data_IF_955154575838
#
_entry.id   IF_955154575838
#
_cell.length_a   1.000
_cell.length_b   1.000
_cell.length_c   1.000
_cell.angle_alpha   90.00
_cell.angle_beta   90.00
_cell.angle_gamma   90.00
#
_symmetry.space_group_name_H-M   'P 1'
#
loop_
_entity.id
_entity.type
_entity.pdbx_description
1 polymer ?
#
# COMPACT_ATOMS: atom_id res chain seq x y z
N UNK A 1 13.30 11.10 -1.77
CA UNK A 1 11.37 11.33 -2.49
C UNK A 1 11.43 9.82 -3.00
N UNK A 2 10.35 9.27 -3.14
CA UNK A 2 10.23 8.11 -3.40
C UNK A 2 9.74 7.95 -4.80
N UNK A 3 10.16 6.93 -5.86
CA UNK A 3 9.71 6.93 -7.14
C UNK A 3 8.28 5.82 -7.33
N UNK A 4 8.27 4.48 -6.38
CA UNK A 4 7.10 4.40 -5.94
C UNK A 4 6.73 4.25 -5.06
N UNK A 5 5.30 3.79 -4.85
CA UNK A 5 4.75 3.60 -3.30
C UNK A 5 3.69 2.51 -3.46
N UNK A 6 3.57 1.83 -2.21
CA UNK A 6 2.90 0.57 -2.53
C UNK A 6 1.64 1.06 -1.42
N UNK A 7 0.21 0.91 -1.74
CA UNK A 7 -0.44 1.48 -0.63
C UNK A 7 -1.59 0.18 0.03
N UNK A 8 -1.14 -0.29 0.86
CA UNK A 8 -1.35 -1.11 1.50
C UNK A 8 -3.19 -0.66 2.22
N UNK A 9 -4.21 -0.60 1.50
CA UNK A 9 -5.70 -0.37 1.91
C UNK A 9 -6.38 -0.58 0.42
N UNK A 10 -7.66 -0.07 0.42
CA UNK A 10 -8.73 -0.88 -0.07
C UNK A 10 -9.64 0.16 -0.80
N UNK A 11 -10.15 0.41 -1.67
CA UNK A 11 -11.65 1.39 -1.48
C UNK A 11 -11.64 2.55 -1.66
N UNK A 12 -11.97 3.73 -1.41
CA UNK A 12 -11.91 5.18 -1.63
C UNK A 12 -10.52 5.68 -1.24
N UNK A 13 -10.07 4.75 -0.25
CA UNK A 13 -8.64 5.56 0.98
C UNK A 13 -7.96 5.11 0.01
N UNK A 14 -7.97 4.29 -0.84
CA UNK A 14 -7.26 3.84 -1.71
C UNK A 14 -6.89 4.60 -2.86
N UNK A 15 -7.66 4.86 -3.53
CA UNK A 15 -8.14 5.67 -4.94
C UNK A 15 -7.99 7.13 -4.23
N UNK A 16 -7.99 8.09 -3.16
CA UNK A 16 -7.38 8.86 -2.93
C UNK A 16 -6.03 9.39 -2.97
N UNK A 17 -5.46 7.85 -2.30
CA UNK A 17 -3.86 8.32 -1.95
C UNK A 17 -3.53 8.17 -3.39
N UNK A 18 -4.03 6.89 -4.45
CA UNK A 18 -3.44 6.79 -6.05
C UNK A 18 -3.38 8.32 -7.07
N UNK A 19 -4.01 9.08 -6.55
CA UNK A 19 -4.76 10.32 -7.02
C UNK A 19 -3.66 11.42 -6.42
N UNK A 20 -3.50 11.31 -5.15
CA UNK A 20 -2.55 12.48 -4.82
C UNK A 20 -0.92 11.79 -5.08
N UNK A 21 -0.71 10.64 -5.14
CA UNK A 21 0.36 10.43 -6.07
C UNK A 21 0.94 10.46 -7.10
N UNK A 22 -0.15 10.55 -8.03
CA UNK A 22 0.13 10.72 -9.21
C UNK A 22 0.30 12.34 -10.09
N UNK A 23 -0.30 13.05 -8.67
CA UNK A 23 -0.11 14.41 -8.36
C UNK A 23 1.03 15.24 -8.57
N UNK A 24 2.10 13.98 -8.03
CA UNK A 24 3.14 14.11 -7.57
C UNK A 24 4.27 13.55 -8.46
N UNK A 25 3.58 12.90 -9.49
CA UNK A 25 4.18 12.11 -9.91
C UNK A 25 5.31 10.84 -9.73
N UNK A 26 4.41 10.47 -8.76
CA UNK A 26 4.96 8.76 -8.12
C UNK A 26 4.15 8.04 -8.52
N UNK A 27 4.82 6.42 -8.75
CA UNK A 27 4.16 5.19 -9.46
C UNK A 27 3.33 4.86 -8.25
N UNK A 28 2.18 3.71 -8.36
CA UNK A 28 1.04 3.58 -7.14
C UNK A 28 1.19 1.99 -7.54
N UNK A 29 1.36 1.40 -6.26
CA UNK A 29 1.17 -0.27 -6.11
C UNK A 29 -0.25 -0.21 -5.26
N UNK A 30 -1.26 -1.39 -6.13
CA UNK A 30 -2.40 -1.33 -5.23
C UNK A 30 -2.02 -3.02 -5.30
N UNK A 31 -2.64 -3.27 -4.22
CA UNK A 31 -2.84 -4.44 -3.81
C UNK A 31 -4.20 -5.00 -3.43
N UNK A 32 -4.73 -6.44 -3.79
CA UNK A 32 -5.92 -6.18 -3.94
C UNK A 32 -6.34 -7.92 -3.71
N UNK A 33 -7.65 -7.91 -2.67
CA UNK A 33 -8.10 -9.59 -2.33
C UNK A 33 -8.84 -10.03 -3.38
N UNK A 34 -9.29 -11.41 -3.86
CA UNK A 34 -10.23 -11.58 -5.29
C UNK A 34 -11.18 -10.80 -4.76
N UNK A 35 -11.91 -10.44 -3.53
CA UNK A 35 -13.12 -9.58 -3.66
C UNK A 35 -12.97 -8.47 -4.45
N UNK A 36 -11.43 -7.86 -4.28
CA UNK A 36 -11.19 -6.38 -4.48
C UNK A 36 -10.89 -6.21 -6.47
N UNK A 37 -11.05 -7.62 -7.37
CA UNK A 37 -9.88 -7.41 -8.27
C UNK A 37 -10.42 -6.85 -9.35
N UNK A 38 -12.24 -6.18 -8.95
CA UNK A 38 -12.51 -5.30 -10.14
C UNK A 38 -12.67 -3.88 -9.55
N UNK A 39 -11.86 -3.42 -8.44
CA UNK A 39 -12.29 -2.23 -7.73
C UNK A 39 -11.33 -0.85 -8.52
N UNK A 40 -12.24 0.06 -8.23
CA UNK A 40 -11.91 1.12 -8.94
C UNK A 40 -9.92 1.50 -8.62
N UNK A 41 -9.59 1.20 -7.20
CA UNK A 41 -8.19 0.96 -6.84
C UNK A 41 -7.56 0.61 -7.20
N UNK A 42 -7.41 -0.43 -8.07
CA UNK A 42 -6.97 -1.60 -8.66
C UNK A 42 -7.08 -1.22 -10.43
N UNK A 43 -7.71 -0.69 -10.70
CA UNK A 43 -7.68 -0.43 -12.15
C UNK A 43 -6.91 1.05 -12.09
N UNK A 44 -6.63 1.71 -11.31
CA UNK A 44 -7.00 2.95 -11.16
C UNK A 44 -4.79 3.21 -10.99
N UNK A 45 -4.30 1.98 -10.30
CA UNK A 45 -3.13 1.86 -9.96
C UNK A 45 -2.32 2.22 -10.84
N UNK A 46 -0.86 2.20 -11.09
CA UNK A 46 -0.12 1.99 -12.42
C UNK A 46 0.53 0.24 -12.33
N UNK A 47 0.52 -0.31 -10.82
CA UNK A 47 0.66 -1.73 -10.78
C UNK A 47 -0.10 -2.40 -10.00
N UNK A 48 -0.48 -3.86 -10.16
CA UNK A 48 -1.44 -4.12 -8.65
C UNK A 48 -1.00 -5.36 -8.56
N UNK A 49 -1.09 -6.09 -7.66
CA UNK A 49 -0.35 -7.29 -6.84
C UNK A 49 -1.41 -8.12 -6.34
N UNK A 50 -2.30 -9.11 -6.69
CA UNK A 50 -2.89 -10.03 -5.89
C UNK A 50 -2.39 -10.74 -4.54
N UNK A 51 -3.59 -10.79 -3.78
CA UNK A 51 -2.64 -10.97 -2.40
C UNK A 51 -3.17 -12.27 -1.93
N UNK A 52 -4.49 -12.86 -2.38
CA UNK A 52 -5.40 -13.92 -1.83
C UNK A 52 -7.02 -13.85 -2.11
N UNK A 53 -7.30 -14.62 -1.73
CA UNK A 53 -8.73 -15.01 -2.19
C UNK A 53 -9.20 -14.69 -0.19
N UNK A 54 -8.73 -15.02 0.87
CA UNK A 54 -9.24 -14.80 1.63
C UNK A 54 -10.18 -13.61 2.55
N UNK A 55 -10.15 -13.38 3.75
CA UNK A 55 -10.47 -12.27 4.55
C UNK A 55 -9.47 -11.06 4.51
N UNK A 56 -9.95 -9.79 4.69
CA UNK A 56 -8.65 -8.61 4.91
C UNK A 56 -7.62 -9.14 5.95
N UNK A 57 -8.29 -10.27 6.55
CA UNK A 57 -7.19 -10.36 7.71
C UNK A 57 -6.21 -11.69 7.52
N UNK A 58 -6.28 -12.29 6.11
CA UNK A 58 -5.67 -13.36 5.42
C UNK A 58 -5.30 -12.52 4.30
N UNK A 59 -5.19 -11.12 4.00
CA UNK A 59 -4.60 -10.66 2.54
C UNK A 59 -4.47 -9.27 3.30
N UNK A 60 -4.97 -7.86 3.15
CA UNK A 60 -5.17 -6.67 3.49
C UNK A 60 -4.41 -6.76 4.87
N UNK A 61 -4.20 -7.25 5.88
CA UNK A 61 -3.46 -7.47 7.07
C UNK A 61 -2.68 -8.77 7.45
N UNK A 62 -2.28 -9.09 6.31
CA UNK A 62 -0.85 -10.36 6.32
C UNK A 62 0.27 -9.42 5.99
N UNK A 63 1.06 -8.94 6.95
CA UNK A 63 2.19 -7.89 6.61
C UNK A 63 3.01 -8.70 5.79
N UNK A 64 3.50 -10.16 5.68
CA UNK A 64 4.40 -10.80 5.00
C UNK A 64 4.22 -10.55 3.75
N UNK A 65 3.14 -10.69 2.84
CA UNK A 65 2.28 -10.28 2.00
C UNK A 65 2.39 -8.92 1.20
N UNK A 66 2.24 -7.95 2.04
CA UNK A 66 2.31 -6.81 1.81
C UNK A 66 3.96 -6.40 1.42
N UNK A 67 4.96 -6.74 2.67
CA UNK A 67 5.97 -6.81 2.51
C UNK A 67 6.36 -7.17 1.00
N UNK A 68 6.31 -8.62 0.35
CA UNK A 68 6.72 -9.01 -0.56
C UNK A 68 6.34 -8.08 -1.79
N UNK A 69 5.19 -8.37 -2.01
CA UNK A 69 4.59 -7.02 -2.90
C UNK A 69 5.49 -6.28 -3.16
N UNK A 70 5.67 -5.13 -2.02
CA UNK A 70 6.40 -3.67 -2.29
C UNK A 70 8.10 -4.67 -2.68
N UNK A 71 8.19 -5.29 -1.88
CA UNK A 71 9.97 -6.05 -3.05
C UNK A 71 9.71 -6.50 -3.82
N UNK A 72 8.66 -6.78 -4.55
CA UNK A 72 8.46 -7.75 -5.58
C UNK A 72 8.60 -6.66 -6.90
N UNK A 73 7.37 -5.46 -6.62
CA UNK A 73 7.41 -4.52 -7.19
C UNK A 73 8.23 -3.30 -7.43
N UNK A 74 9.39 -3.49 -6.46
CA UNK A 74 10.38 -2.28 -6.40
C UNK A 74 10.06 -1.50 -5.18
N UNK A 75 8.69 -1.36 -4.49
CA UNK A 75 8.32 -0.49 -3.95
C UNK A 75 9.22 0.61 -2.87
N UNK A 76 9.21 1.79 -2.93
CA UNK A 76 10.21 2.06 -1.87
C UNK A 76 9.96 2.80 -0.62
N UNK A 77 8.30 2.58 -0.65
CA UNK A 77 7.46 3.14 0.99
C UNK A 77 6.28 2.44 0.80
N UNK A 78 5.54 2.20 1.84
CA UNK A 78 3.82 1.67 1.91
C UNK A 78 3.41 2.79 2.39
N UNK A 79 1.95 3.19 2.03
CA UNK A 79 0.99 3.92 2.53
C UNK A 79 0.03 3.25 3.01
N UNK A 80 -0.42 3.15 4.37
CA UNK A 80 -1.45 2.10 4.98
C UNK A 80 -2.65 2.70 5.17
N UNK A 81 -2.60 3.94 4.70
CA UNK A 81 -4.01 4.74 4.43
C UNK A 81 -4.42 4.60 6.14
N UNK A 82 -5.87 4.54 6.28
CA UNK A 82 -6.37 4.99 6.95
C UNK A 82 -6.67 3.38 7.85
N UNK A 83 -7.09 2.74 9.13
CA UNK A 83 -7.02 1.38 9.84
C UNK A 83 -6.47 0.15 9.00
N UNK A 84 -6.66 -1.20 9.10
CA UNK A 84 -5.60 -1.96 8.51
C UNK A 84 -3.99 -2.07 9.22
N UNK A 85 -3.41 -1.36 8.28
CA UNK A 85 -2.07 -1.72 9.21
C UNK A 85 -1.24 -0.41 9.16
N UNK A 86 -2.47 0.79 9.35
CA UNK A 86 -2.11 2.02 9.75
C UNK A 86 -1.13 2.59 10.96
N UNK A 87 -1.30 1.75 12.25
CA UNK A 87 -1.00 1.98 13.39
C UNK A 87 0.02 0.41 14.03
N UNK A 88 -0.13 0.04 13.31
CA UNK A 88 0.70 -1.28 13.41
C UNK A 88 2.58 -1.00 13.38
N UNK A 89 2.61 -0.94 14.39
CA UNK A 89 4.18 -0.37 15.03
C UNK A 89 4.94 -1.80 15.08
N UNK A 90 5.14 -2.87 15.16
CA UNK A 90 5.32 -4.15 13.98
C UNK A 90 5.70 -3.75 12.73
N UNK A 91 4.60 -3.92 11.94
CA UNK A 91 5.03 -3.22 10.72
C UNK A 91 5.43 -2.61 10.43
N UNK A 92 5.44 -1.34 10.83
CA UNK A 92 6.27 -0.09 10.76
C UNK A 92 7.62 -0.51 10.59
N UNK A 93 8.24 -1.34 11.74
CA UNK A 93 9.69 -1.86 11.82
C UNK A 93 10.02 -3.29 10.78
N UNK A 94 8.59 -3.71 10.57
CA UNK A 94 9.56 -5.23 9.33
C UNK A 94 9.44 -4.12 8.18
N UNK A 95 8.67 -3.35 8.08
CA UNK A 95 9.26 -2.46 7.07
C UNK A 95 10.99 -1.75 6.83
N UNK A 96 11.59 -1.26 7.47
CA UNK A 96 11.87 -0.53 7.75
C UNK A 96 13.37 -1.83 7.83
N UNK A 97 13.23 -2.83 8.26
CA UNK A 97 14.56 -4.06 8.55
C UNK A 97 14.19 -4.90 6.74
N UNK A 98 13.52 -4.67 6.27
CA UNK A 98 13.42 -4.39 4.50
C UNK A 98 13.83 -3.38 3.46
N UNK A 99 14.30 -2.41 4.56
CA UNK A 99 14.56 -1.45 3.45
C UNK A 99 13.66 -0.02 2.73
N UNK A 100 12.34 -0.53 3.49
CA UNK A 100 11.01 0.36 3.21
C UNK A 100 10.18 1.23 3.95
N UNK A 101 10.37 2.52 3.39
CA UNK A 101 9.82 3.37 4.23
C UNK A 101 8.42 3.31 4.45
N UNK A 102 7.97 3.27 5.82
CA UNK A 102 6.66 3.24 6.40
C UNK A 102 6.52 4.69 6.21
N UNK A 103 5.05 5.03 5.94
CA UNK A 103 4.63 6.28 5.91
C UNK A 103 2.62 6.26 6.83
N UNK A 104 3.60 6.57 7.86
CA UNK A 104 2.61 6.58 9.43
C UNK A 104 1.31 7.43 9.20
N UNK A 105 0.44 7.67 9.49
CA UNK A 105 -0.91 8.41 9.95
C UNK A 105 -0.16 9.71 10.33
N UNK A 106 0.75 9.81 11.21
CA UNK A 106 1.23 11.22 11.30
C UNK A 106 2.72 12.08 11.06
N UNK A 107 2.98 11.50 9.69
CA UNK A 107 4.16 11.70 9.10
C UNK A 107 4.08 12.66 8.07
N UNK A 108 5.10 13.40 7.80
CA UNK A 108 5.26 14.87 6.89
C UNK A 108 5.45 14.37 6.14
N UNK A 109 5.72 13.67 5.51
CA UNK A 109 6.32 12.86 4.11
C UNK A 109 5.63 12.70 3.03
N UNK A 110 4.70 12.15 3.01
CA UNK A 110 3.74 12.69 1.74
C UNK A 110 2.58 13.66 2.36
N UNK A 111 2.07 14.93 1.96
CA UNK A 111 1.02 15.82 2.64
C UNK A 111 -0.05 15.33 1.22
N UNK A 112 -1.02 15.13 1.64
CA UNK A 112 -2.29 14.48 0.98
C UNK A 112 -3.20 15.78 1.31
#
# INVERSE_FOLDING_TARGET
MFDKVLIANRGAIAVRIERTLKKMGIGSVAVYSKADQDSLHVERADEAVYIGDGTAKETYLDTKKIIKAALDTGAKAIHPGYGFLSENTDFAKECEENGIKFIGPDSEQIKL
#
